data_IF_358550451506
#
_entry.id   IF_358550451506
#
_cell.length_a   1.000
_cell.length_b   1.000
_cell.length_c   1.000
_cell.angle_alpha   90.00
_cell.angle_beta   90.00
_cell.angle_gamma   90.00
#
_symmetry.space_group_name_H-M   'P 1'
#
loop_
_entity.id
_entity.type
_entity.pdbx_description
1 polymer ?
#
# COMPACT_ATOMS: atom_id res chain seq x y z
N UNK A 1 16.81 3.26 -6.49
CA UNK A 1 16.05 3.78 -5.71
C UNK A 1 16.62 3.65 -4.26
N UNK A 2 16.21 4.45 -3.32
CA UNK A 2 16.00 3.97 -1.89
C UNK A 2 15.08 3.57 -1.40
N UNK A 3 15.05 2.93 -0.22
CA UNK A 3 13.80 2.22 0.84
C UNK A 3 13.36 3.28 1.88
N UNK A 4 12.16 3.66 1.19
CA UNK A 4 11.71 4.91 1.56
C UNK A 4 10.39 4.26 3.17
N UNK A 5 10.16 3.26 3.80
CA UNK A 5 9.51 2.84 4.07
C UNK A 5 10.14 3.17 6.05
N UNK A 6 9.03 3.57 6.44
CA UNK A 6 9.45 4.14 7.91
C UNK A 6 8.81 2.91 9.01
N UNK A 7 9.34 3.33 9.87
CA UNK A 7 8.67 2.41 11.25
C UNK A 7 7.33 3.11 11.56
N UNK A 8 6.23 2.52 12.71
CA UNK A 8 5.12 2.82 12.66
C UNK A 8 5.27 4.17 13.97
N UNK A 9 6.92 4.12 14.88
CA UNK A 9 6.63 5.31 15.45
C UNK A 9 7.46 6.45 14.81
N UNK A 10 8.08 6.12 13.83
CA UNK A 10 8.66 7.53 12.85
C UNK A 10 7.26 8.23 12.35
N UNK A 11 6.43 7.29 11.46
CA UNK A 11 5.10 8.40 11.58
C UNK A 11 4.69 8.67 11.99
N UNK A 12 4.28 7.66 13.09
CA UNK A 12 3.37 8.68 14.11
C UNK A 12 4.35 9.91 14.51
N UNK A 13 5.38 9.90 14.66
CA UNK A 13 6.54 11.18 15.62
C UNK A 13 6.09 12.71 14.32
N UNK A 14 6.06 12.29 13.07
CA UNK A 14 6.29 12.89 11.65
C UNK A 14 4.58 14.08 11.96
N UNK A 15 3.87 13.14 12.64
CA UNK A 15 2.49 13.60 12.60
C UNK A 15 1.47 12.93 11.68
N UNK A 16 2.19 11.65 11.27
CA UNK A 16 1.26 10.88 10.27
C UNK A 16 0.05 9.92 11.18
N UNK A 17 -1.21 10.03 10.60
CA UNK A 17 -2.06 8.90 11.37
C UNK A 17 -2.13 7.63 10.80
N UNK A 18 -1.68 6.50 11.35
CA UNK A 18 -1.84 4.91 10.72
C UNK A 18 -3.17 4.95 11.19
N UNK A 19 -3.90 4.93 12.11
CA UNK A 19 -4.94 4.58 12.31
C UNK A 19 -6.56 5.15 11.81
N UNK A 20 -6.05 6.97 11.29
CA UNK A 20 -6.91 6.79 10.30
C UNK A 20 -7.40 6.25 9.50
N UNK A 21 -6.65 5.49 8.59
CA UNK A 21 -6.78 3.96 7.29
C UNK A 21 -7.30 3.22 7.57
N UNK A 22 -8.45 3.05 7.00
CA UNK A 22 -9.17 1.68 7.42
C UNK A 22 -8.67 0.70 7.21
N UNK A 23 -8.63 -0.58 7.65
CA UNK A 23 -8.04 -1.57 7.53
C UNK A 23 -9.48 -2.52 7.25
N UNK A 24 -10.45 -1.99 7.78
CA UNK A 24 -11.60 -2.99 7.28
C UNK A 24 -11.94 -3.44 5.91
N UNK A 25 -12.76 -4.67 5.32
CA UNK A 25 -12.84 -5.38 4.52
C UNK A 25 -14.17 -4.42 3.91
N UNK A 26 -14.59 -4.12 4.43
CA UNK A 26 -16.09 -3.72 3.87
C UNK A 26 -15.82 -1.87 3.40
N UNK A 27 -14.90 -1.29 3.92
CA UNK A 27 -14.21 0.19 3.71
C UNK A 27 -13.47 -0.12 3.06
N UNK A 28 -12.38 -1.03 2.23
CA UNK A 28 -11.70 -1.23 1.41
C UNK A 28 -12.08 -1.64 -0.25
N UNK A 29 -12.14 -0.32 -1.08
CA UNK A 29 -12.49 -0.83 -2.21
C UNK A 29 -12.39 -2.21 -2.85
N UNK A 30 -12.99 -2.41 -3.93
CA UNK A 30 -12.65 -3.65 -3.99
C UNK A 30 -12.54 -3.35 -5.63
N UNK A 31 -12.01 -4.06 -6.68
CA UNK A 31 -11.40 -3.85 -8.22
C UNK A 31 -10.46 -2.67 -8.05
N UNK A 32 -10.34 -2.42 -9.43
CA UNK A 32 -9.30 -1.05 -9.88
C UNK A 32 -10.04 0.32 -8.81
N UNK A 33 -9.19 1.11 -8.16
CA UNK A 33 -8.92 2.42 -7.72
C UNK A 33 -7.51 3.17 -8.27
N UNK A 34 -8.32 4.52 -7.94
CA UNK A 34 -6.81 5.17 -7.84
C UNK A 34 -6.50 5.70 -7.07
N UNK A 35 -5.30 5.56 -6.30
CA UNK A 35 -5.04 6.10 -5.28
C UNK A 35 -3.92 6.67 -4.95
N UNK A 36 -3.80 7.78 -3.86
CA UNK A 36 -2.31 8.32 -3.72
C UNK A 36 -1.68 7.71 -2.33
N UNK A 37 -0.39 7.15 -2.55
CA UNK A 37 0.04 6.84 -1.66
C UNK A 37 1.09 7.53 -0.68
N UNK A 38 0.13 7.99 1.10
CA UNK A 38 0.71 9.26 1.48
C UNK A 38 2.08 8.65 2.42
N UNK A 39 1.92 7.67 3.33
CA UNK A 39 3.10 6.35 3.35
C UNK A 39 3.35 5.25 3.61
N UNK A 40 4.06 4.80 4.05
CA UNK A 40 4.71 3.04 3.90
C UNK A 40 5.58 2.68 5.74
N UNK A 41 4.79 1.66 6.03
CA UNK A 41 5.35 1.47 7.30
C UNK A 41 5.66 -0.03 7.28
N UNK A 42 6.78 -0.85 8.01
CA UNK A 42 6.78 -1.87 8.14
C UNK A 42 6.07 -2.38 9.04
N UNK A 43 5.50 -3.59 8.90
CA UNK A 43 4.90 -4.57 9.67
C UNK A 43 5.43 -4.66 11.09
N UNK A 44 5.13 -4.78 12.40
CA UNK A 44 5.70 -5.00 13.11
C UNK A 44 6.04 -6.58 13.64
N UNK A 45 5.24 -7.46 13.23
CA UNK A 45 5.47 -8.94 13.57
C UNK A 45 5.81 -9.52 12.09
N UNK A 46 5.64 -9.44 10.99
CA UNK A 46 5.87 -10.03 9.92
C UNK A 46 6.51 -9.30 8.55
N UNK A 47 7.24 -9.81 7.85
CA UNK A 47 7.90 -9.17 6.70
C UNK A 47 7.47 -8.82 5.73
N UNK A 48 6.67 -7.52 6.13
CA UNK A 48 5.15 -6.46 5.23
C UNK A 48 5.74 -5.37 5.21
N UNK A 49 5.01 -4.38 4.11
CA UNK A 49 5.12 -3.36 4.15
C UNK A 49 3.54 -3.22 4.51
N UNK A 50 3.25 -2.09 5.27
CA UNK A 50 1.87 -1.75 5.23
C UNK A 50 1.64 -0.37 4.53
N UNK A 51 1.03 -0.78 3.40
CA UNK A 51 0.71 0.95 2.65
C UNK A 51 -0.25 1.74 2.64
N UNK A 52 -0.11 3.03 3.29
CA UNK A 52 -1.26 3.95 3.85
C UNK A 52 -2.00 4.62 2.15
N UNK A 53 -3.21 4.60 1.31
CA UNK A 53 -3.26 5.06 0.54
C UNK A 53 -4.76 5.88 0.69
N UNK A 54 -4.98 7.33 -0.08
CA UNK A 54 -5.69 8.22 0.12
C UNK A 54 -6.50 7.88 -1.43
N UNK A 55 -7.77 7.99 -1.54
CA UNK A 55 -8.17 8.14 -3.09
C UNK A 55 -9.01 9.65 -3.04
N UNK A 56 -7.94 10.47 -3.88
CA UNK A 56 -8.24 11.99 -4.16
C UNK A 56 -9.66 12.19 -4.55
N UNK A 57 -10.54 11.58 -5.20
CA UNK A 57 -11.52 11.70 -5.67
C UNK A 57 -12.75 11.71 -4.29
N UNK A 58 -12.50 10.98 -3.19
CA UNK A 58 -13.55 10.67 -2.44
C UNK A 58 -12.96 11.34 -0.85
N UNK A 59 -11.93 11.35 -0.82
CA UNK A 59 -10.83 10.97 0.37
C UNK A 59 -10.88 9.61 1.26
N UNK A 60 -11.60 8.82 0.77
CA UNK A 60 -11.19 7.56 1.23
C UNK A 60 -9.71 7.39 1.65
N UNK A 61 -9.79 7.19 3.01
CA UNK A 61 -8.20 6.60 3.16
C UNK A 61 -8.50 4.98 3.82
N UNK A 62 -7.40 4.26 3.00
CA UNK A 62 -7.30 2.67 3.25
C UNK A 62 -6.02 2.66 3.56
N UNK A 63 -5.62 1.13 4.47
CA UNK A 63 -4.29 0.71 4.09
C UNK A 63 -4.09 -1.09 3.71
N UNK A 64 -3.26 -1.14 3.07
CA UNK A 64 -3.23 -2.79 2.88
C UNK A 64 -1.65 -3.02 3.05
N UNK A 65 -2.03 -4.13 3.03
CA UNK A 65 -0.45 -4.71 3.57
C UNK A 65 0.12 -5.77 2.78
N UNK A 66 1.45 -5.47 1.99
CA UNK A 66 2.14 -6.55 0.65
C UNK A 66 3.01 -7.23 1.86
N UNK A 67 3.03 -8.41 1.61
CA UNK A 67 3.84 -9.64 2.06
C UNK A 67 4.82 -9.74 1.31
N UNK A 68 5.80 -9.82 1.73
CA UNK A 68 7.16 -10.39 0.62
C UNK A 68 6.93 -11.78 0.62
N UNK A 69 7.21 -11.80 -1.00
CA UNK A 69 7.14 -13.57 -1.37
C UNK A 69 8.17 -14.34 -0.67
N UNK A 70 7.78 -15.67 -0.60
CA UNK A 70 8.54 -16.69 0.52
C UNK A 70 9.57 -16.97 -0.50
N UNK A 71 9.84 -16.98 -2.09
CA UNK A 71 10.48 -17.62 -2.56
C UNK A 71 11.68 -16.38 -3.25
N UNK A 72 11.38 -15.33 -3.14
CA UNK A 72 12.24 -14.49 -4.33
C UNK A 72 12.93 -13.54 -3.18
N UNK A 73 11.95 -13.50 -1.99
CA UNK A 73 12.69 -12.57 -0.96
C UNK A 73 11.93 -10.65 -1.33
N UNK A 74 11.45 -10.81 -2.52
CA UNK A 74 10.90 -9.55 -3.02
C UNK A 74 9.70 -9.06 -2.00
N UNK A 75 9.66 -7.53 -2.36
CA UNK A 75 8.24 -7.54 -1.46
C UNK A 75 7.53 -6.70 -3.06
N UNK A 76 7.16 -7.65 -3.71
CA UNK A 76 6.68 -7.28 -5.40
C UNK A 76 5.60 -8.06 -4.95
N UNK A 77 4.37 -7.49 -5.59
CA UNK A 77 2.60 -8.06 -6.14
C UNK A 77 3.81 -9.34 -7.33
N UNK A 78 2.39 -10.18 -6.98
CA UNK A 78 3.06 -11.32 -8.32
C UNK A 78 2.92 -10.68 -9.30
N UNK A 79 4.36 -11.35 -10.75
CA UNK A 79 4.14 -10.43 -12.08
C UNK A 79 4.04 -8.59 -11.64
N UNK A 80 3.90 -8.22 -10.43
CA UNK A 80 4.32 -6.59 -10.41
C UNK A 80 5.91 -6.18 -10.93
N UNK A 81 5.98 -5.23 -11.26
CA UNK A 81 7.32 -4.57 -11.48
C UNK A 81 7.48 -3.54 -10.21
N UNK A 82 6.87 -3.57 -9.76
CA UNK A 82 6.80 -2.33 -8.29
C UNK A 82 7.17 -3.33 -7.09
N UNK A 83 8.76 -2.56 -6.91
CA UNK A 83 9.18 -2.96 -5.12
C UNK A 83 8.46 -1.67 -4.31
N UNK A 84 7.75 -2.35 -3.40
CA UNK A 84 6.78 -1.67 -2.43
C UNK A 84 7.62 -0.92 -1.23
N UNK A 85 8.94 -1.02 -0.98
CA UNK A 85 10.29 -0.68 -0.66
C UNK A 85 10.84 0.59 -0.95
N UNK A 86 10.34 0.66 -2.53
CA UNK A 86 11.13 1.54 -3.12
C UNK A 86 10.36 2.40 -3.74
N UNK A 87 8.82 2.34 -4.30
CA UNK A 87 8.23 2.99 -4.51
C UNK A 87 8.02 3.97 -4.27
N UNK A 88 7.69 5.17 -4.89
CA UNK A 88 7.99 6.68 -4.35
C UNK A 88 6.26 7.53 -3.69
N UNK A 89 6.61 7.70 -2.32
CA UNK A 89 5.90 7.87 -1.72
C UNK A 89 5.45 9.29 -2.20
N UNK A 90 3.38 9.82 -1.97
CA UNK A 90 3.33 11.16 -2.65
C UNK A 90 2.65 10.96 -3.91
N UNK A 91 2.76 9.93 -4.88
CA UNK A 91 2.33 9.54 -6.09
C UNK A 91 1.17 8.72 -6.26
N UNK A 92 0.28 9.12 -7.16
CA UNK A 92 -0.84 8.45 -7.59
C UNK A 92 -0.41 7.30 -8.05
N UNK A 93 -0.70 5.84 -7.74
CA UNK A 93 -1.07 4.62 -7.77
C UNK A 93 -2.35 3.92 -8.56
N UNK A 94 -2.84 3.06 -9.67
CA UNK A 94 -3.65 2.47 -10.34
C UNK A 94 -3.67 1.00 -9.18
N UNK A 95 -4.85 1.09 -8.51
CA UNK A 95 -3.92 -0.53 -7.64
C UNK A 95 -5.55 -1.73 -7.77
N UNK A 96 -5.16 -2.98 -7.90
CA UNK A 96 -6.51 -3.67 -7.97
C UNK A 96 -6.36 -4.53 -6.96
N UNK A 97 -7.41 -4.20 -6.13
CA UNK A 97 -7.44 -4.72 -4.47
C UNK A 97 -8.88 -5.46 -5.10
N UNK A 98 -8.58 -7.08 -4.49
CA UNK A 98 -9.72 -7.93 -4.41
C UNK A 98 -9.89 -9.29 -3.29
N UNK A 99 -10.66 -9.48 -3.08
CA UNK A 99 -10.94 -10.37 -1.91
C UNK A 99 -10.59 -11.64 -2.22
N UNK A 100 -9.58 -12.65 -1.14
CA UNK A 100 -8.76 -13.75 -1.06
C UNK A 100 -9.76 -14.68 -0.95
N UNK A 101 -9.69 -15.73 -0.61
CA UNK A 101 -10.88 -17.13 -0.66
C UNK A 101 -10.57 -16.87 0.48
N UNK A 102 -9.83 -16.25 1.79
CA UNK A 102 -10.13 -16.57 2.85
C UNK A 102 -10.67 -15.35 3.43
N UNK A 103 -11.50 -14.33 2.42
CA UNK A 103 -12.26 -13.11 3.30
C UNK A 103 -12.03 -11.89 3.34
N UNK A 104 -10.37 -11.98 2.61
CA UNK A 104 -9.58 -11.13 3.25
C UNK A 104 -9.03 -10.26 1.97
N UNK A 105 -9.17 -8.37 2.02
CA UNK A 105 -8.33 -8.05 1.25
C UNK A 105 -6.83 -8.21 0.75
N UNK A 106 -6.55 -8.41 -0.62
CA UNK A 106 -5.25 -8.60 -1.02
C UNK A 106 -5.58 -7.57 -2.02
N UNK A 107 -4.36 -7.06 -2.41
CA UNK A 107 -3.42 -6.10 -3.47
C UNK A 107 -3.25 -7.04 -4.65
N UNK A 108 -3.72 -7.13 -5.89
CA UNK A 108 -3.35 -7.84 -6.69
C UNK A 108 -2.61 -7.43 -7.76
N UNK A 109 -2.29 -6.11 -8.21
CA UNK A 109 -2.09 -5.33 -9.41
C UNK A 109 -1.45 -3.88 -8.58
N UNK A 110 -0.08 -3.31 -8.85
CA UNK A 110 -0.10 -1.67 -8.72
C UNK A 110 0.56 -1.16 -9.91
N UNK A 111 0.44 -0.38 -10.12
CA UNK A 111 1.02 0.38 -11.38
C UNK A 111 1.28 2.00 -11.09
N UNK A 112 2.12 2.82 -11.18
CA UNK A 112 2.66 4.14 -10.92
C UNK A 112 2.00 4.60 -11.82
N UNK A 113 1.05 5.69 -11.54
CA UNK A 113 0.56 6.60 -12.92
C UNK A 113 1.60 7.54 -12.68
N UNK A 114 2.20 7.46 -13.52
CA UNK A 114 3.35 8.70 -14.16
C UNK A 114 2.24 9.85 -14.91
N UNK A 115 2.17 10.84 -13.80
CA UNK A 115 1.69 12.49 -15.03
C UNK A 115 2.54 12.58 -15.71
N UNK A 116 2.26 11.90 -17.17
CA UNK A 116 2.37 12.62 -18.34
C UNK A 116 2.38 14.36 -18.36
N UNK A 117 3.54 14.83 -18.01
CA UNK A 117 3.14 16.11 -18.43
C UNK A 117 3.33 16.16 -20.15
#
# INVERSE_FOLDING_TARGET
MSVNVITYVTAVNAGKEPKAYAFDVHQIPTGEVISRLDFKVWTKKSSGVTCFFCEPDTGRKFRVTVFKDKHSEEYKLYKGELDFRECPVGKLYRLRIEKNSNGNMSLKEAHLIEDTQ
#
